data_IF_567543609984
#
_entry.id   IF_567543609984
#
_cell.length_a   1.000
_cell.length_b   1.000
_cell.length_c   1.000
_cell.angle_alpha   90.00
_cell.angle_beta   90.00
_cell.angle_gamma   90.00
#
_symmetry.space_group_name_H-M   'P 1'
#
loop_
_entity.id
_entity.type
_entity.pdbx_description
1 polymer ?
#
# COMPACT_ATOMS: atom_id res chain seq x y z
N UNK A 1 17.55 22.55 22.69
CA UNK A 1 16.97 23.27 20.99
C UNK A 1 17.43 21.87 20.46
N UNK A 2 16.47 20.76 20.21
CA UNK A 2 17.17 19.54 19.31
C UNK A 2 16.62 19.83 17.79
N UNK A 3 17.97 19.73 17.16
CA UNK A 3 17.81 19.46 15.99
C UNK A 3 17.09 18.21 14.82
N UNK A 4 15.94 18.90 14.48
CA UNK A 4 15.21 18.18 13.53
C UNK A 4 15.94 18.11 12.30
N UNK A 5 16.83 16.75 11.90
CA UNK A 5 17.38 16.03 10.83
C UNK A 5 15.72 16.23 9.79
N UNK A 6 16.43 16.34 8.55
CA UNK A 6 15.20 16.41 7.80
C UNK A 6 14.22 14.62 7.90
N UNK A 7 12.88 15.11 8.30
CA UNK A 7 11.86 14.21 8.52
C UNK A 7 10.94 14.43 7.00
N UNK A 8 11.19 13.34 6.46
CA UNK A 8 10.08 12.90 5.18
C UNK A 8 9.21 12.19 5.00
N UNK A 9 7.78 12.20 4.71
CA UNK A 9 6.99 11.06 4.74
C UNK A 9 6.32 12.05 3.38
N UNK A 10 5.49 10.82 2.64
CA UNK A 10 4.63 11.17 1.62
C UNK A 10 3.68 9.82 1.68
N UNK A 11 2.75 10.23 0.99
CA UNK A 11 1.15 9.07 1.04
C UNK A 11 0.22 9.25 -0.42
N UNK A 12 0.61 8.32 -0.79
CA UNK A 12 -0.23 8.07 -2.25
C UNK A 12 -1.85 6.85 -1.60
N UNK A 13 -2.78 7.28 -1.68
CA UNK A 13 -3.78 6.38 -1.67
C UNK A 13 -4.52 6.27 -3.01
N UNK A 14 -5.32 5.15 -3.36
CA UNK A 14 -6.61 5.12 -4.19
C UNK A 14 -7.31 4.51 -3.85
N UNK A 15 -8.67 4.50 -4.26
CA UNK A 15 -9.97 3.88 -3.32
C UNK A 15 -10.57 3.53 -4.97
N UNK A 16 -11.79 2.33 -4.69
CA UNK A 16 -11.93 2.06 -5.87
C UNK A 16 -12.26 0.47 -5.42
N UNK A 17 -12.94 -0.24 -7.14
CA UNK A 17 -12.97 -1.51 -6.48
C UNK A 17 -11.64 -2.07 -7.60
N UNK A 18 -11.31 -3.53 -7.10
CA UNK A 18 -10.09 -4.06 -7.83
C UNK A 18 -10.46 -5.57 -8.05
N UNK A 19 -10.05 -6.06 -9.37
CA UNK A 19 -9.66 -6.69 -9.98
C UNK A 19 -8.81 -7.76 -10.56
N UNK A 20 -8.70 -9.01 -9.85
CA UNK A 20 -6.35 -9.35 -9.88
C UNK A 20 -6.75 -10.86 -9.52
N UNK A 21 -5.56 -10.71 -8.86
CA UNK A 21 -5.25 -11.94 -8.21
C UNK A 21 -4.03 -11.89 -7.20
N UNK A 22 -4.06 -12.55 -5.91
CA UNK A 22 -3.10 -12.32 -5.24
C UNK A 22 -1.99 -13.58 -5.51
N UNK A 23 -0.38 -13.58 -4.81
CA UNK A 23 -0.10 -14.81 -5.08
C UNK A 23 0.39 -14.76 -3.44
N UNK A 24 0.08 -15.49 -2.68
CA UNK A 24 0.57 -15.46 -1.23
C UNK A 24 2.13 -16.56 -1.19
N UNK A 25 2.52 -16.91 -0.15
CA UNK A 25 3.59 -17.37 -0.06
C UNK A 25 3.54 -18.74 -0.34
N UNK A 26 2.25 -19.65 0.10
CA UNK A 26 1.77 -20.93 -0.14
C UNK A 26 1.85 -21.14 -2.02
N UNK A 27 1.76 -20.65 -2.42
CA UNK A 27 1.89 -20.35 -3.93
C UNK A 27 0.56 -20.64 -4.69
N UNK A 28 -0.64 -20.54 -3.79
CA UNK A 28 -2.06 -20.83 -4.59
C UNK A 28 -2.81 -19.49 -4.72
N UNK A 29 -2.61 -19.29 -5.70
CA UNK A 29 -3.26 -18.00 -6.67
C UNK A 29 -4.79 -17.77 -6.05
N UNK A 30 -5.00 -16.60 -5.41
CA UNK A 30 -6.41 -16.16 -4.69
C UNK A 30 -6.87 -15.06 -6.06
N UNK A 31 -8.11 -15.51 -6.40
CA UNK A 31 -9.01 -14.20 -7.59
C UNK A 31 -9.20 -13.46 -6.82
N UNK A 32 -8.95 -12.06 -6.73
CA UNK A 32 -9.92 -10.79 -6.34
C UNK A 32 -11.12 -10.23 -7.24
N UNK A 33 -12.00 -10.78 -6.84
CA UNK A 33 -13.10 -10.03 -8.21
C UNK A 33 -14.09 -8.76 -7.43
N UNK A 34 -13.82 -7.75 -8.74
CA UNK A 34 -14.94 -6.16 -8.09
C UNK A 34 -14.61 -5.83 -5.81
N UNK A 35 -13.61 -6.51 -5.81
CA UNK A 35 -13.35 -5.76 -4.41
C UNK A 35 -12.85 -4.49 -3.67
N UNK A 36 -13.68 -4.13 -3.29
CA UNK A 36 -14.43 -2.38 -2.78
C UNK A 36 -12.86 -2.30 -1.83
N UNK A 37 -12.50 -1.38 -1.76
CA UNK A 37 -10.95 -0.94 -0.91
C UNK A 37 -10.23 0.14 -1.49
N UNK A 38 -9.02 -0.28 -1.13
CA UNK A 38 -7.82 0.77 -1.48
C UNK A 38 -6.30 0.44 -1.15
N UNK A 39 -5.62 1.07 -1.87
CA UNK A 39 -4.32 1.01 -1.71
C UNK A 39 -3.73 2.10 -1.71
N UNK A 40 -2.39 1.84 -0.88
CA UNK A 40 -1.44 2.31 0.08
C UNK A 40 -0.13 2.29 -0.78
N UNK A 41 0.37 3.89 -0.83
CA UNK A 41 1.98 3.70 -1.02
C UNK A 41 2.37 5.02 -0.18
N UNK A 42 3.39 3.95 0.82
CA UNK A 42 4.01 5.33 1.92
C UNK A 42 5.46 5.20 1.61
N UNK A 43 5.88 6.59 1.59
CA UNK A 43 7.59 6.42 1.36
C UNK A 43 7.81 7.65 2.61
N UNK A 44 8.69 6.62 3.77
CA UNK A 44 9.17 8.05 4.75
C UNK A 44 10.71 7.78 4.53
N UNK A 45 11.31 8.81 5.29
CA UNK A 45 12.54 8.90 6.16
C UNK A 45 12.54 9.58 7.24
N UNK A 46 13.40 8.54 8.27
CA UNK A 46 13.35 9.00 9.89
C UNK A 46 14.52 8.66 10.30
#
# INVERSE_FOLDING_TARGET
>A
KAKAGVLFSEVHQLFGHYTGAVVPDTGEQIAVNEAFGWIEEHKARW
#
